data_IF_168057549379
#
_entry.id   IF_168057549379
#
_cell.length_a   1.000
_cell.length_b   1.000
_cell.length_c   1.000
_cell.angle_alpha   90.00
_cell.angle_beta   90.00
_cell.angle_gamma   90.00
#
_symmetry.space_group_name_H-M   'P 1'
#
loop_
_entity.id
_entity.type
_entity.pdbx_description
1 polymer ?
#
# COMPACT_ATOMS: atom_id res chain seq x y z
N UNK A 1 31.52 -9.52 -10.58
CA UNK A 1 30.66 -8.65 -10.19
C UNK A 1 29.62 -9.22 -9.72
N UNK A 2 29.22 -8.88 -8.49
CA UNK A 2 27.82 -8.88 -7.99
C UNK A 2 26.96 -7.85 -8.44
N UNK A 3 26.03 -8.05 -9.29
CA UNK A 3 24.90 -7.12 -9.24
C UNK A 3 24.82 -6.47 -8.12
N UNK A 4 23.69 -5.46 -8.35
CA UNK A 4 23.51 -4.20 -6.70
C UNK A 4 22.01 -5.65 -6.52
N UNK A 5 22.23 -5.68 -5.63
CA UNK A 5 21.85 -6.29 -4.43
C UNK A 5 20.45 -6.18 -4.07
N UNK A 6 19.15 -6.38 -5.07
CA UNK A 6 17.52 -6.03 -5.20
C UNK A 6 17.34 -5.88 -3.42
N UNK A 7 17.49 -5.28 -2.89
CA UNK A 7 16.94 -5.23 -1.90
C UNK A 7 15.62 -5.37 -2.02
N UNK A 8 14.84 -6.39 -1.60
CA UNK A 8 13.01 -6.85 -1.80
C UNK A 8 12.45 -5.37 -0.56
N UNK A 9 11.51 -4.98 -1.70
CA UNK A 9 10.89 -3.91 -0.63
C UNK A 9 9.92 -4.78 -0.10
N UNK A 10 9.58 -4.04 0.83
CA UNK A 10 8.86 -4.73 1.93
C UNK A 10 8.05 -3.28 2.60
N UNK A 11 6.98 -3.37 3.27
CA UNK A 11 6.05 -2.42 4.03
C UNK A 11 7.07 -1.50 4.83
N UNK A 12 8.05 -2.44 5.24
CA UNK A 12 8.96 -1.35 6.88
C UNK A 12 10.30 -1.46 5.44
N UNK A 13 10.48 -1.91 4.78
CA UNK A 13 11.56 -1.50 4.39
C UNK A 13 11.39 -0.97 2.30
N UNK A 14 11.46 0.85 2.65
CA UNK A 14 11.09 1.25 1.24
C UNK A 14 11.66 2.40 0.98
N UNK A 15 12.23 2.69 -0.37
CA UNK A 15 13.06 3.58 -0.68
C UNK A 15 12.80 4.74 -0.87
N UNK A 16 13.59 6.19 -0.52
CA UNK A 16 12.80 7.29 -0.63
C UNK A 16 14.18 7.82 -1.65
N UNK A 17 14.00 8.30 -2.81
CA UNK A 17 12.68 8.77 -2.93
C UNK A 17 11.66 7.38 -3.49
N UNK A 18 10.42 7.63 -3.73
CA UNK A 18 9.66 6.77 -4.08
C UNK A 18 10.54 5.52 -5.72
N UNK A 19 10.42 4.38 -5.61
CA UNK A 19 10.78 3.47 -6.13
C UNK A 19 9.71 3.81 -8.02
N UNK A 20 10.49 3.34 -9.11
CA UNK A 20 10.05 3.15 -10.13
C UNK A 20 8.44 2.83 -10.19
N UNK A 21 7.73 3.03 -11.27
CA UNK A 21 6.67 2.73 -11.54
C UNK A 21 6.57 1.44 -12.14
N UNK A 22 7.64 0.75 -12.55
CA UNK A 22 8.10 -0.52 -13.59
C UNK A 22 8.77 -1.87 -12.27
N UNK A 23 8.59 -1.12 -10.94
CA UNK A 23 8.85 -1.99 -10.17
C UNK A 23 7.48 -2.54 -9.54
N UNK A 24 7.22 -3.92 -9.39
CA UNK A 24 5.75 -3.93 -8.72
C UNK A 24 5.42 -3.85 -7.74
N UNK A 25 4.16 -3.36 -7.07
CA UNK A 25 3.50 -2.85 -6.25
C UNK A 25 3.76 -4.02 -4.79
N UNK A 26 4.58 -2.79 -3.43
CA UNK A 26 4.89 -3.49 -1.89
C UNK A 26 2.89 -4.18 -1.87
N UNK A 27 2.93 -5.42 -1.16
CA UNK A 27 2.00 -5.64 -0.71
C UNK A 27 1.95 -6.64 0.44
N UNK A 28 1.01 -6.10 1.57
CA UNK A 28 1.14 -6.71 2.92
C UNK A 28 0.47 -7.91 2.64
N UNK A 29 0.86 -8.64 2.83
CA UNK A 29 0.09 -10.56 2.86
C UNK A 29 -0.62 -10.21 4.44
N UNK A 30 -2.45 -10.48 4.36
CA UNK A 30 -3.17 -10.05 5.25
C UNK A 30 -2.28 -11.90 6.26
N UNK A 31 -2.82 -11.52 7.63
CA UNK A 31 -2.46 -12.48 8.77
C UNK A 31 -3.78 -13.26 9.09
N UNK A 32 -5.09 -12.65 9.37
CA UNK A 32 -6.14 -13.16 9.74
C UNK A 32 -7.05 -13.06 8.44
N UNK A 33 -8.36 -13.97 9.00
CA UNK A 33 -9.92 -13.28 8.12
C UNK A 33 -10.22 -11.83 8.46
N UNK A 34 -9.95 -11.24 9.57
CA UNK A 34 -11.07 -9.86 9.88
C UNK A 34 -9.49 -8.94 8.98
N UNK A 35 -8.67 -9.46 8.87
CA UNK A 35 -7.96 -8.33 8.02
C UNK A 35 -8.02 -8.36 6.46
N UNK A 36 -8.49 -9.40 6.24
CA UNK A 36 -9.27 -9.81 4.53
C UNK A 36 -11.17 -9.27 4.50
N UNK A 37 -11.70 -9.46 5.78
CA UNK A 37 -12.83 -8.87 5.97
C UNK A 37 -12.92 -7.08 5.54
N UNK A 38 -11.99 -6.70 6.32
CA UNK A 38 -11.57 -5.43 6.10
C UNK A 38 -11.41 -4.94 5.18
N UNK A 39 -10.53 -5.75 4.61
CA UNK A 39 -9.90 -5.08 3.48
C UNK A 39 -11.11 -5.19 1.90
N UNK A 40 -12.25 -6.19 2.11
CA UNK A 40 -13.61 -6.49 1.34
C UNK A 40 -14.33 -4.81 1.59
N UNK A 41 -14.20 -4.49 2.86
CA UNK A 41 -14.63 -3.28 2.99
C UNK A 41 -14.63 -2.13 2.68
N UNK A 42 -12.96 -2.32 1.63
CA UNK A 42 -12.60 -1.36 1.38
C UNK A 42 -11.57 -0.59 2.65
N UNK A 43 -11.35 -1.36 3.59
CA UNK A 43 -10.06 -0.37 4.51
C UNK A 43 -9.05 -0.87 4.54
N UNK A 44 -8.23 -0.53 4.94
CA UNK A 44 -6.79 -1.25 5.36
C UNK A 44 -6.62 -2.55 6.30
N UNK A 45 -5.70 -3.20 6.13
CA UNK A 45 -5.78 -4.52 6.39
C UNK A 45 -5.81 -4.46 8.27
N UNK A 46 -4.89 -3.50 8.85
CA UNK A 46 -5.01 -3.16 10.18
C UNK A 46 -5.54 -1.85 10.21
N UNK A 47 -5.09 -1.78 11.71
CA UNK A 47 -5.28 -0.42 12.03
C UNK A 47 -4.45 0.00 13.63
N UNK A 48 -4.50 1.73 13.42
CA UNK A 48 -3.26 1.97 14.13
C UNK A 48 -3.49 1.59 15.93
N UNK A 49 -4.85 1.67 16.14
CA UNK A 49 -5.30 0.93 17.50
C UNK A 49 -4.19 0.13 17.80
N UNK A 50 -4.23 -0.75 17.24
CA UNK A 50 -3.73 -2.26 17.35
C UNK A 50 -2.49 -2.39 16.71
N UNK A 51 -2.20 -1.87 16.05
CA UNK A 51 -0.73 -2.08 15.37
C UNK A 51 0.15 -0.44 15.43
N UNK A 52 -0.28 0.48 16.09
CA UNK A 52 0.60 1.40 16.09
C UNK A 52 0.87 1.96 14.88
N UNK A 53 2.33 2.02 15.00
CA UNK A 53 3.58 2.55 14.00
C UNK A 53 3.80 1.43 13.01
N UNK A 54 3.08 0.10 12.76
CA UNK A 54 2.93 -1.11 11.94
C UNK A 54 1.71 -1.13 11.38
N UNK A 55 1.43 -0.21 11.71
CA UNK A 55 -0.75 0.06 10.75
C UNK A 55 0.23 0.09 8.87
N UNK A 56 -0.94 -0.87 8.61
CA UNK A 56 -0.37 -0.86 7.14
C UNK A 56 -1.61 0.45 6.78
N UNK A 57 -0.63 1.11 5.57
CA UNK A 57 -1.41 2.22 4.87
C UNK A 57 -1.31 2.04 3.31
N UNK A 58 -2.12 2.56 2.72
CA UNK A 58 -1.96 2.61 1.06
C UNK A 58 -1.18 4.00 0.98
N UNK A 59 0.15 3.91 -0.11
CA UNK A 59 0.72 4.64 -0.32
C UNK A 59 0.73 5.05 -1.72
N UNK A 60 0.61 6.03 -2.42
CA UNK A 60 0.20 6.38 -3.97
C UNK A 60 1.51 6.63 -4.29
N UNK A 61 2.29 5.89 -5.11
CA UNK A 61 3.59 6.48 -5.79
C UNK A 61 3.47 7.12 -6.70
N UNK A 62 4.23 8.61 -6.03
CA UNK A 62 4.93 9.32 -6.87
C UNK A 62 3.42 10.84 -6.71
N UNK A 63 2.20 9.96 -6.19
CA UNK A 63 0.85 10.46 -6.02
C UNK A 63 0.13 10.75 -7.53
N UNK A 64 0.77 10.02 -8.26
CA UNK A 64 -0.01 9.83 -9.42
C UNK A 64 -1.36 8.23 -9.23
N UNK A 65 -2.34 8.99 -10.21
CA UNK A 65 -3.66 8.53 -9.99
C UNK A 65 -3.72 7.13 -10.79
N UNK A 66 -4.43 6.14 -10.32
CA UNK A 66 -4.41 4.52 -10.72
C UNK A 66 -4.90 4.42 -12.03
N UNK A 67 -5.69 5.54 -12.21
CA UNK A 67 -5.97 5.40 -13.88
C UNK A 67 -4.97 5.67 -14.69
N UNK A 68 -4.10 6.73 -14.41
CA UNK A 68 -3.23 7.17 -15.36
C UNK A 68 -1.69 6.46 -15.30
N UNK A 69 -1.81 5.08 -14.79
CA UNK A 69 -0.76 4.35 -14.20
C UNK A 69 -0.04 4.13 -13.19
N UNK A 70 -0.72 5.02 -12.02
CA UNK A 70 -0.28 5.00 -10.92
C UNK A 70 -0.52 3.92 -10.09
N UNK A 71 0.17 3.34 -8.82
CA UNK A 71 0.98 2.68 -8.21
C UNK A 71 0.60 2.51 -6.76
N UNK A 72 -0.43 1.83 -6.07
CA UNK A 72 -0.64 1.90 -4.72
C UNK A 72 0.39 0.32 -3.99
N UNK A 73 1.14 1.57 -3.36
CA UNK A 73 1.85 0.48 -2.23
C UNK A 73 1.26 0.23 -0.52
N UNK A 74 1.55 -0.70 -0.09
CA UNK A 74 0.84 -0.98 1.24
C UNK A 74 2.18 -0.98 2.39
N UNK A 75 2.36 -0.24 3.17
CA UNK A 75 3.34 0.60 3.67
C UNK A 75 2.88 0.62 5.24
N UNK A 76 3.66 0.29 6.14
CA UNK A 76 3.56 0.22 7.53
C UNK A 76 3.77 2.08 7.80
N UNK A 77 3.14 2.32 8.60
CA UNK A 77 2.78 4.13 8.55
C UNK A 77 3.80 4.47 9.23
N UNK A 78 5.11 3.97 10.10
CA UNK A 78 6.12 4.88 10.02
C UNK A 78 6.65 4.44 8.97
N UNK A 79 7.11 3.82 8.02
CA UNK A 79 7.70 4.16 6.64
C UNK A 79 6.75 5.18 5.94
N UNK A 80 5.49 5.09 5.80
CA UNK A 80 4.76 6.52 4.81
C UNK A 80 4.58 7.79 5.37
N UNK A 81 4.81 7.35 6.96
CA UNK A 81 4.66 9.09 7.31
C UNK A 81 5.51 9.68 8.47
N UNK A 82 6.34 8.53 8.27
CA UNK A 82 7.59 9.19 9.41
C UNK A 82 8.43 10.33 8.84
N UNK A 83 9.22 11.01 10.00
CA UNK A 83 9.64 12.07 9.42
C UNK A 83 10.66 12.26 7.99
N UNK A 84 11.28 12.84 6.88
CA UNK A 84 11.69 12.55 6.01
C UNK A 84 11.12 12.06 4.69
N UNK A 85 10.05 11.30 5.18
CA UNK A 85 9.15 10.21 4.12
C UNK A 85 8.25 11.19 3.54
N UNK A 86 8.07 12.56 3.87
CA UNK A 86 7.29 13.17 2.72
C UNK A 86 7.94 13.80 1.52
N UNK A 87 9.33 13.66 1.35
CA UNK A 87 9.95 13.95 0.47
C UNK A 87 10.06 12.93 -0.51
N UNK A 88 9.44 11.76 -0.34
CA UNK A 88 9.74 11.00 -1.27
C UNK A 88 9.12 11.01 -2.59
N UNK A 89 8.20 11.99 -2.88
CA UNK A 89 7.41 12.18 -3.67
C UNK A 89 8.37 12.99 -4.63
N UNK A 90 8.64 13.09 -5.97
CA UNK A 90 9.44 14.45 -6.63
C UNK A 90 8.77 15.20 -7.82
N UNK A 91 6.83 14.94 -7.49
CA UNK A 91 6.38 15.42 -7.94
C UNK A 91 4.61 15.66 -7.36
N UNK A 92 4.76 16.98 -7.61
CA UNK A 92 2.96 17.39 -6.84
C UNK A 92 1.76 16.33 -7.06
N UNK A 93 1.18 16.54 -6.20
CA UNK A 93 -0.06 15.33 -6.11
C UNK A 93 -0.81 15.90 -7.29
N UNK A 94 -1.15 14.72 -8.09
CA UNK A 94 -2.38 14.70 -9.08
C UNK A 94 -3.80 14.05 -8.95
N UNK A 95 -4.06 13.75 -7.28
CA UNK A 95 -4.72 13.03 -6.72
C UNK A 95 -5.21 14.53 -6.17
N UNK A 96 -6.53 14.59 -5.89
CA UNK A 96 -7.69 15.58 -5.26
C UNK A 96 -7.88 14.11 -4.18
N UNK A 97 -8.03 14.49 -2.56
CA UNK A 97 -8.42 14.03 -1.66
C UNK A 97 -9.58 13.16 -1.81
N UNK A 98 -10.58 13.29 -2.44
CA UNK A 98 -11.67 12.84 -2.79
C UNK A 98 -11.26 10.96 -3.56
N UNK A 99 -10.83 11.62 -4.58
CA UNK A 99 -9.96 10.30 -5.89
C UNK A 99 -9.27 9.56 -4.51
N UNK A 100 -8.24 10.42 -3.95
CA UNK A 100 -7.20 9.23 -3.23
C UNK A 100 -8.00 8.81 -2.27
N UNK A 101 -9.03 9.04 -1.93
CA UNK A 101 -9.78 8.05 -0.77
C UNK A 101 -10.49 6.96 -1.33
N UNK A 102 -11.32 7.37 -2.77
CA UNK A 102 -11.89 6.77 -3.36
C UNK A 102 -10.81 5.42 -3.85
N UNK A 103 -9.59 5.26 -4.80
CA UNK A 103 -8.57 4.72 -5.54
C UNK A 103 -8.12 3.92 -4.03
N UNK A 104 -8.39 4.34 -2.95
CA UNK A 104 -7.55 3.60 -1.92
C UNK A 104 -8.64 2.84 -1.45
N UNK A 105 -10.24 3.05 -1.51
CA UNK A 105 -11.04 2.23 -1.11
C UNK A 105 -11.07 1.26 -1.98
N UNK A 106 -11.31 1.11 -3.05
CA UNK A 106 -11.35 0.29 -4.10
C UNK A 106 -10.07 -0.79 -4.59
N UNK A 107 -8.59 -0.03 -4.24
CA UNK A 107 -7.28 -0.99 -3.95
C UNK A 107 -7.68 -2.21 -2.99
N UNK A 108 -8.19 -1.82 -1.63
CA UNK A 108 -8.23 -2.72 -0.93
C UNK A 108 -9.41 -3.67 -0.91
N UNK A 109 -10.56 -3.33 -1.87
CA UNK A 109 -11.83 -3.98 -2.21
C UNK A 109 -11.66 -5.15 -2.99
N UNK A 110 -10.70 -4.72 -4.04
CA UNK A 110 -9.88 -5.55 -4.98
C UNK A 110 -8.95 -6.30 -4.31
N UNK A 111 -7.86 -6.42 -3.55
CA UNK A 111 -6.98 -6.99 -2.53
C UNK A 111 -7.60 -7.47 -1.46
N UNK A 112 -9.04 -7.50 -1.08
CA UNK A 112 -9.72 -8.42 -0.20
C UNK A 112 -10.41 -9.83 -1.11
N UNK A 113 -10.69 -9.61 -2.32
CA UNK A 113 -11.96 -10.31 -3.20
C UNK A 113 -10.34 -11.52 -3.34
N UNK A 114 -8.73 -11.01 -3.44
CA UNK A 114 -8.10 -12.27 -3.91
C UNK A 114 -7.93 -13.50 -3.04
N UNK A 115 -8.52 -12.89 -1.73
CA UNK A 115 -8.55 -13.84 -0.96
C UNK A 115 -9.85 -14.77 -0.44
N UNK A 116 -9.82 -16.50 -0.27
CA UNK A 116 -10.99 -17.25 0.02
C UNK A 116 -10.93 -17.47 1.49
N UNK A 117 -12.12 -16.79 1.80
CA UNK A 117 -12.77 -17.16 3.14
C UNK A 117 -13.38 -18.84 3.51
N UNK A 118 -13.15 -18.81 5.25
CA UNK A 118 -13.26 -20.21 5.16
C UNK A 118 -14.73 -20.13 4.45
N UNK A 119 -15.30 -21.24 3.71
CA UNK A 119 -16.86 -21.59 3.42
C UNK A 119 -16.57 -20.81 2.19
N UNK A 120 -16.06 -20.22 1.56
CA UNK A 120 -16.09 -19.41 0.44
C UNK A 120 -15.59 -20.57 -1.03
N UNK A 121 -15.21 -21.39 -0.82
CA UNK A 121 -14.54 -22.18 -1.99
C UNK A 121 -15.29 -23.27 -1.92
N UNK A 122 -15.72 -24.08 -3.22
CA UNK A 122 -16.44 -25.24 -3.72
C UNK A 122 -15.40 -26.47 -2.80
#
# INVERSE_FOLDING_TARGET
MRGPLYVKLSPSNYPNPDPPMTIPPVRYEPKTIEEVIRMRQGKGPTTKMLHGDKNIEAHHRQQVPVKNGGILDELEQKTHRGGGNHTRHDKPSQLTPSQRAKEIREHYKERGKEYILPGEGI
#
